data_IF_025148553675
#
_entry.id   IF_025148553675
#
_cell.length_a   1.000
_cell.length_b   1.000
_cell.length_c   1.000
_cell.angle_alpha   90.00
_cell.angle_beta   90.00
_cell.angle_gamma   90.00
#
_symmetry.space_group_name_H-M   'P 1'
#
loop_
_entity.id
_entity.type
_entity.pdbx_description
1 polymer ?
#
# COMPACT_ATOMS: atom_id res chain seq x y z
N UNK A 1 -19.40 -3.03 5.65
CA UNK A 1 -18.13 -3.03 5.47
C UNK A 1 -17.31 -3.56 5.88
N UNK A 2 -15.78 -3.62 4.57
CA UNK A 2 -15.34 -4.51 3.96
C UNK A 2 -13.78 -3.91 4.50
N UNK A 3 -13.06 -4.76 5.07
CA UNK A 3 -11.75 -4.61 5.04
C UNK A 3 -10.34 -5.71 4.67
N UNK A 4 -9.88 -4.79 3.39
CA UNK A 4 -8.71 -5.85 2.41
C UNK A 4 -7.30 -5.71 3.07
N UNK A 5 -6.96 -6.77 3.47
CA UNK A 5 -5.57 -6.62 4.23
C UNK A 5 -4.29 -8.00 3.69
N UNK A 6 -2.94 -8.13 4.06
CA UNK A 6 -2.17 -9.05 4.40
C UNK A 6 -2.72 -10.24 4.56
N UNK A 7 -2.52 -11.58 3.65
CA UNK A 7 -2.93 -12.67 4.38
C UNK A 7 -2.78 -13.16 5.69
N UNK A 8 -1.02 -12.60 5.82
CA UNK A 8 -1.05 -13.02 7.33
C UNK A 8 -1.71 -11.58 8.34
N UNK A 9 -2.18 -10.92 8.19
CA UNK A 9 -3.34 -9.94 9.13
C UNK A 9 -4.38 -10.19 9.32
N UNK A 10 -5.28 -11.10 8.55
CA UNK A 10 -6.51 -11.33 8.23
C UNK A 10 -6.89 -11.29 10.08
N UNK A 11 -6.63 -12.69 10.64
CA UNK A 11 -6.59 -13.01 11.75
C UNK A 11 -6.61 -12.00 12.94
N UNK A 12 -5.15 -11.42 12.75
CA UNK A 12 -5.18 -10.19 13.87
C UNK A 12 -6.07 -8.97 13.67
N UNK A 13 -6.11 -8.68 12.62
CA UNK A 13 -7.68 -7.46 12.47
C UNK A 13 -8.99 -8.21 12.90
N UNK A 14 -8.97 -9.91 12.96
CA UNK A 14 -10.58 -10.09 13.26
C UNK A 14 -10.48 -9.69 14.73
N UNK A 15 -8.93 -10.36 15.50
CA UNK A 15 -9.12 -10.37 17.07
C UNK A 15 -8.84 -9.17 17.40
N UNK A 16 -8.01 -8.01 16.78
CA UNK A 16 -8.33 -6.38 17.71
C UNK A 16 -9.81 -6.04 17.49
N UNK A 17 -10.61 -6.21 15.99
CA UNK A 17 -11.80 -5.57 16.38
C UNK A 17 -12.22 -6.32 17.42
N UNK A 18 -12.78 -7.52 17.55
CA UNK A 18 -13.58 -7.95 18.60
C UNK A 18 -13.20 -7.98 19.61
N UNK A 19 -11.51 -7.80 20.01
CA UNK A 19 -11.02 -7.56 21.72
C UNK A 19 -11.52 -6.01 22.10
N UNK A 20 -10.98 -4.91 20.79
CA UNK A 20 -10.50 -3.75 21.02
C UNK A 20 -11.78 -2.95 21.06
N UNK A 21 -12.18 -3.09 20.23
CA UNK A 21 -13.81 -2.51 19.26
C UNK A 21 -15.39 -3.12 19.44
N UNK A 22 -15.18 -4.72 20.43
CA UNK A 22 -16.11 -5.21 20.19
C UNK A 22 -16.80 -5.70 18.74
N UNK A 23 -16.32 -5.81 18.01
CA UNK A 23 -16.97 -5.61 16.48
C UNK A 23 -16.26 -7.22 15.87
N UNK A 24 -17.37 -7.69 15.45
CA UNK A 24 -17.38 -9.33 15.13
C UNK A 24 -17.13 -8.90 13.27
N UNK A 25 -16.10 -9.40 13.12
CA UNK A 25 -16.16 -9.93 11.29
C UNK A 25 -15.80 -10.84 11.22
N UNK A 26 -16.80 -11.28 9.47
CA UNK A 26 -16.49 -12.70 8.92
C UNK A 26 -15.42 -12.64 8.22
N UNK A 27 -14.68 -13.71 7.83
CA UNK A 27 -13.81 -14.18 7.35
C UNK A 27 -13.89 -14.83 6.30
N UNK A 28 -14.86 -15.13 5.08
CA UNK A 28 -15.14 -15.79 4.41
C UNK A 28 -14.10 -16.65 3.42
N UNK A 29 -14.65 -18.15 3.63
CA UNK A 29 -13.14 -18.84 3.08
C UNK A 29 -14.05 -19.33 1.67
N UNK A 30 -14.92 -19.85 1.65
CA UNK A 30 -16.00 -20.26 0.77
C UNK A 30 -16.78 -18.88 -0.17
N UNK A 31 -17.03 -19.03 -1.19
CA UNK A 31 -18.24 -17.75 -1.92
C UNK A 31 -19.57 -17.93 -1.55
N UNK A 32 -20.22 -19.30 -0.77
CA UNK A 32 -21.30 -18.90 -0.48
C UNK A 32 -21.42 -18.26 1.01
N UNK A 33 -20.09 -17.72 1.47
CA UNK A 33 -20.06 -17.32 3.03
C UNK A 33 -20.48 -16.11 2.83
N UNK A 34 -20.38 -15.38 1.36
CA UNK A 34 -20.54 -13.88 1.46
C UNK A 34 -22.11 -13.25 1.41
N UNK A 35 -23.08 -14.89 1.39
CA UNK A 35 -24.56 -14.12 1.44
C UNK A 35 -25.13 -13.69 2.32
N UNK A 36 -24.53 -13.97 3.47
CA UNK A 36 -25.42 -12.49 4.72
C UNK A 36 -24.13 -11.54 5.32
N UNK A 37 -22.81 -11.78 4.29
CA UNK A 37 -21.94 -10.91 5.48
C UNK A 37 -22.12 -9.48 4.89
N UNK A 38 -22.29 -8.76 6.35
CA UNK A 38 -22.42 -6.75 6.44
C UNK A 38 -20.82 -6.68 6.87
N UNK A 39 -19.60 -7.21 7.67
CA UNK A 39 -18.88 -6.75 7.84
C UNK A 39 -18.09 -7.82 7.66
N UNK A 40 -16.55 -7.68 6.82
CA UNK A 40 -16.10 -8.95 6.26
C UNK A 40 -14.12 -8.56 6.69
N UNK A 41 -13.46 -9.26 6.56
CA UNK A 41 -11.89 -9.22 6.59
C UNK A 41 -12.05 -10.03 5.62
N UNK A 42 -10.68 -9.78 4.45
CA UNK A 42 -10.54 -11.10 3.74
C UNK A 42 -9.55 -10.06 2.78
N UNK A 43 -8.62 -11.05 3.15
CA UNK A 43 -6.85 -11.00 1.89
C UNK A 43 -7.13 -10.58 0.54
N UNK A 44 -6.37 -9.48 0.06
CA UNK A 44 -5.97 -8.93 -0.99
C UNK A 44 -6.10 -10.24 -2.35
N UNK A 45 -5.34 -11.04 -2.43
CA UNK A 45 -5.32 -12.20 -2.85
C UNK A 45 -6.69 -12.87 -3.12
N UNK A 46 -7.14 -13.55 -1.92
CA UNK A 46 -8.61 -14.17 -1.98
C UNK A 46 -9.41 -12.93 -2.47
N UNK A 47 -9.76 -11.73 -2.08
CA UNK A 47 -10.72 -11.33 -2.09
C UNK A 47 -10.74 -10.63 -4.08
N UNK A 48 -9.60 -11.10 -4.95
CA UNK A 48 -9.45 -10.62 -6.24
C UNK A 48 -9.80 -12.04 -6.96
N UNK A 49 -9.48 -13.29 -6.44
CA UNK A 49 -9.88 -14.69 -6.40
C UNK A 49 -11.43 -14.51 -7.56
N UNK A 50 -11.37 -14.94 -8.62
CA UNK A 50 -13.08 -14.70 -9.38
C UNK A 50 -14.08 -15.04 -8.72
N UNK A 51 -13.55 -16.33 -7.70
CA UNK A 51 -15.35 -16.41 -7.07
C UNK A 51 -15.30 -15.48 -6.23
N UNK A 52 -15.15 -14.70 -5.49
CA UNK A 52 -14.87 -13.95 -4.04
C UNK A 52 -15.17 -12.71 -5.18
N UNK A 53 -14.60 -12.37 -5.55
CA UNK A 53 -14.66 -11.24 -6.33
C UNK A 53 -16.05 -10.88 -6.80
N UNK A 54 -16.94 -12.02 -7.66
CA UNK A 54 -18.13 -12.08 -8.18
C UNK A 54 -18.79 -11.34 -7.18
N UNK A 55 -18.58 -12.30 -5.78
CA UNK A 55 -19.44 -12.08 -4.70
C UNK A 55 -19.49 -10.77 -3.77
N UNK A 56 -18.20 -10.31 -3.96
CA UNK A 56 -17.82 -8.96 -3.47
C UNK A 56 -18.30 -7.80 -4.01
N UNK A 57 -18.41 -7.74 -5.86
CA UNK A 57 -18.69 -6.64 -6.35
C UNK A 57 -20.22 -6.27 -6.59
N UNK A 58 -20.97 -7.79 -5.75
CA UNK A 58 -22.58 -7.73 -5.97
C UNK A 58 -22.99 -6.67 -4.83
N UNK A 59 -22.41 -6.61 -3.73
CA UNK A 59 -22.24 -5.98 -2.62
C UNK A 59 -22.03 -4.13 -2.52
N UNK A 60 -23.09 -3.41 -2.19
CA UNK A 60 -22.21 -1.78 -1.90
C UNK A 60 -21.79 -1.94 -0.73
N UNK A 61 -20.64 -1.28 -0.40
CA UNK A 61 -20.08 -1.43 0.92
C UNK A 61 -20.29 0.17 1.72
N UNK A 62 -20.37 0.30 2.84
CA UNK A 62 -20.51 1.86 3.17
C UNK A 62 -19.12 2.00 3.13
N UNK A 63 -18.29 1.04 3.71
CA UNK A 63 -16.92 1.32 3.86
C UNK A 63 -15.89 0.21 3.57
N UNK A 64 -14.57 0.50 2.65
CA UNK A 64 -14.09 -0.33 2.14
C UNK A 64 -12.42 -0.14 2.68
N UNK A 65 -11.79 -0.82 3.78
CA UNK A 65 -10.22 -0.33 4.28
C UNK A 65 -9.67 -1.21 3.52
N UNK A 66 -8.71 -0.45 2.86
CA UNK A 66 -7.26 -1.54 2.39
C UNK A 66 -5.94 -0.96 3.44
N UNK A 67 -5.69 -1.88 3.80
CA UNK A 67 -4.13 -2.02 4.46
C UNK A 67 -3.41 -2.84 3.52
N UNK A 68 -2.32 -1.93 4.09
CA UNK A 68 -1.01 -2.26 3.77
C UNK A 68 -1.12 -1.89 2.09
N UNK A 69 -2.06 -0.64 1.57
CA UNK A 69 -2.44 0.28 0.46
C UNK A 69 -1.28 0.57 -0.74
N UNK A 70 0.21 0.74 -0.11
CA UNK A 70 1.31 0.28 -1.03
C UNK A 70 1.21 -1.03 -1.79
N UNK A 71 0.36 -1.75 -1.87
CA UNK A 71 0.78 -2.93 -2.82
C UNK A 71 -0.48 -2.51 -4.11
N UNK A 72 -1.39 -1.53 -3.77
CA UNK A 72 -2.47 -1.06 -4.90
C UNK A 72 -1.76 -0.24 -5.36
N UNK A 73 -0.38 0.01 -5.38
CA UNK A 73 0.51 1.22 -6.12
C UNK A 73 0.25 1.27 -7.47
N UNK A 74 -0.17 0.23 -8.54
CA UNK A 74 0.00 0.16 -9.40
C UNK A 74 -1.71 0.42 -10.32
N UNK A 75 -2.30 1.49 -11.42
CA UNK A 75 -3.39 1.21 -11.80
C UNK A 75 -3.94 0.37 -12.69
N UNK A 76 -2.66 -0.47 -13.08
CA UNK A 76 -2.68 -1.51 -14.27
C UNK A 76 -2.34 -3.45 -13.52
N UNK A 77 -2.29 -3.24 -12.05
CA UNK A 77 -2.63 -4.28 -11.22
C UNK A 77 -3.90 -4.64 -11.25
N UNK A 78 -4.21 -5.85 -10.98
CA UNK A 78 -5.55 -6.95 -11.04
C UNK A 78 -6.09 -6.10 -9.72
N UNK A 79 -5.16 -5.45 -8.51
CA UNK A 79 -5.85 -5.21 -7.42
C UNK A 79 -6.00 -3.70 -7.56
N UNK A 80 -5.61 -3.15 -8.02
CA UNK A 80 -6.63 -1.72 -8.16
C UNK A 80 -7.25 -1.74 -8.87
N UNK A 81 -7.61 -2.55 -9.89
CA UNK A 81 -8.76 -2.65 -10.97
C UNK A 81 -9.72 -3.43 -10.33
N UNK A 82 -9.62 -3.69 -9.30
CA UNK A 82 -10.52 -4.99 -8.61
C UNK A 82 -11.31 -3.96 -7.70
N UNK A 83 -10.07 -3.37 -6.64
CA UNK A 83 -10.54 -2.00 -5.57
C UNK A 83 -11.57 -0.89 -6.41
N UNK A 84 -11.24 -0.30 -7.46
CA UNK A 84 -11.60 0.28 -8.26
C UNK A 84 -13.14 -0.08 -8.65
N UNK A 85 -13.39 -0.80 -8.92
CA UNK A 85 -14.64 -1.82 -9.25
C UNK A 85 -15.82 -2.04 -7.79
N UNK A 86 -15.04 -1.68 -6.65
CA UNK A 86 -16.35 -2.45 -5.35
C UNK A 86 -17.14 -0.89 -5.53
N UNK A 87 -18.01 -0.71 -5.42
CA UNK A 87 -19.32 -0.23 -5.09
C UNK A 87 -19.33 0.58 -3.34
N UNK A 88 -18.72 1.37 -3.00
CA UNK A 88 -18.60 2.03 -2.04
C UNK A 88 -18.76 3.56 -1.64
N UNK A 89 -19.44 3.71 -0.77
CA UNK A 89 -20.11 5.28 -0.08
C UNK A 89 -18.13 5.66 0.57
N UNK A 90 -17.17 4.89 1.26
CA UNK A 90 -16.53 5.61 1.40
C UNK A 90 -15.21 4.34 1.42
N UNK A 91 -13.87 4.68 1.28
CA UNK A 91 -12.72 4.25 1.11
C UNK A 91 -11.44 4.49 2.26
N UNK A 92 -11.02 4.18 2.96
CA UNK A 92 -9.85 4.52 3.70
C UNK A 92 -8.31 3.45 3.34
N UNK A 93 -7.87 4.13 3.15
CA UNK A 93 -6.43 3.91 2.58
C UNK A 93 -5.39 3.71 3.68
N UNK A 94 -4.51 2.24 4.09
CA UNK A 94 -3.80 2.22 5.92
C UNK A 94 -2.44 2.09 4.58
N UNK A 95 -1.13 3.10 4.69
CA UNK A 95 -0.19 2.41 4.52
C UNK A 95 1.13 3.32 5.49
N UNK A 96 2.01 2.56 6.04
CA UNK A 96 2.91 3.14 6.65
C UNK A 96 4.17 3.49 5.53
N UNK A 97 4.07 3.25 4.22
CA UNK A 97 5.11 4.13 3.57
C UNK A 97 3.85 3.93 1.76
N UNK A 98 3.50 5.46 1.82
CA UNK A 98 2.29 5.76 0.74
C UNK A 98 3.13 6.29 -0.34
N UNK A 99 4.48 6.37 -0.66
CA UNK A 99 5.52 6.86 -1.73
C UNK A 99 6.26 5.42 -1.20
N UNK A 100 7.16 4.46 -2.74
CA UNK A 100 8.17 3.47 -2.54
C UNK A 100 8.74 4.02 -3.75
N UNK A 101 8.37 3.83 -5.28
CA UNK A 101 9.14 4.65 -6.03
C UNK A 101 9.01 5.55 -7.27
N UNK A 102 7.54 5.84 -7.03
CA UNK A 102 7.36 6.87 -7.94
C UNK A 102 6.10 7.87 -7.68
N UNK A 103 6.27 8.85 -8.00
CA UNK A 103 5.25 9.54 -7.42
C UNK A 103 3.79 9.73 -8.86
N UNK A 104 3.95 8.61 -9.30
CA UNK A 104 2.48 8.01 -9.79
C UNK A 104 2.25 7.24 -9.11
N UNK A 105 2.83 6.17 -8.27
CA UNK A 105 2.16 5.54 -6.97
C UNK A 105 0.68 6.14 -6.27
N UNK A 106 1.78 7.79 -5.93
CA UNK A 106 0.63 8.50 -4.97
C UNK A 106 -0.42 9.26 -5.72
N UNK A 107 0.22 9.43 -7.29
CA UNK A 107 -1.34 9.68 -8.29
C UNK A 107 -2.53 8.69 -7.83
N UNK A 108 -1.80 7.71 -8.52
CA UNK A 108 -3.05 6.38 -8.53
C UNK A 108 -3.76 6.41 -7.16
N UNK A 109 -3.34 6.15 -6.29
CA UNK A 109 -3.96 6.10 -4.60
C UNK A 109 -5.41 7.12 -4.57
N UNK A 110 -4.53 8.70 -4.80
CA UNK A 110 -5.31 9.49 -4.51
C UNK A 110 -6.27 9.59 -5.60
N UNK A 111 -6.14 9.03 -6.36
CA UNK A 111 -7.36 9.05 -7.48
C UNK A 111 -8.38 7.71 -7.04
N UNK A 112 -7.79 6.55 -6.65
CA UNK A 112 -8.73 5.69 -5.81
C UNK A 112 -9.60 6.16 -4.73
N UNK A 113 -9.23 7.33 -4.17
CA UNK A 113 -9.88 8.13 -2.99
C UNK A 113 -10.65 8.70 -3.23
N UNK A 114 -9.99 9.66 -4.13
CA UNK A 114 -11.46 10.92 -4.83
C UNK A 114 -11.38 10.59 -6.36
N UNK A 115 -11.57 9.98 -7.22
CA UNK A 115 -11.86 10.13 -8.72
C UNK A 115 -11.82 11.48 -9.05
N UNK A 116 -10.96 11.58 -9.73
CA UNK A 116 -11.04 13.35 -10.48
C UNK A 116 -10.40 14.32 -10.05
N UNK A 117 -9.89 14.49 -9.07
CA UNK A 117 -9.63 15.68 -7.82
C UNK A 117 -8.08 15.57 -8.47
N UNK A 118 -7.42 15.33 -9.15
CA UNK A 118 -5.70 15.19 -9.49
C UNK A 118 -5.66 15.38 -11.03
N UNK A 119 -6.87 15.32 -11.85
CA UNK A 119 -7.15 15.59 -13.07
C UNK A 119 -6.81 14.15 -14.02
N UNK A 120 -6.11 13.90 -15.21
CA UNK A 120 -5.84 12.92 -15.72
C UNK A 120 -3.67 13.04 -15.95
N UNK A 121 -3.75 11.88 -15.71
CA UNK A 121 -2.35 11.54 -15.49
C UNK A 121 -1.12 12.32 -16.03
N UNK A 122 -1.41 12.62 -17.83
CA UNK A 122 -0.78 13.59 -18.23
C UNK A 122 -0.70 15.08 -17.80
N UNK A 123 -1.99 15.19 -17.12
CA UNK A 123 -1.92 16.59 -17.09
C UNK A 123 -1.26 16.99 -15.54
N UNK A 124 -1.73 16.37 -14.74
CA UNK A 124 -0.90 15.92 -13.26
C UNK A 124 0.76 15.83 -13.41
N UNK A 125 1.41 15.16 -14.78
CA UNK A 125 2.87 15.10 -14.42
C UNK A 125 2.72 16.10 -15.72
N UNK A 126 2.74 16.84 -16.38
CA UNK A 126 3.01 18.40 -17.35
C UNK A 126 2.99 19.18 -15.90
N UNK A 127 2.16 19.39 -14.62
CA UNK A 127 1.96 20.24 -13.52
C UNK A 127 2.97 19.96 -12.31
N UNK A 128 3.13 18.89 -11.89
CA UNK A 128 3.58 18.77 -10.93
C UNK A 128 5.18 17.72 -10.71
N UNK A 129 5.27 17.27 -12.32
CA UNK A 129 6.32 16.30 -12.15
C UNK A 129 7.48 17.29 -13.51
N UNK A 130 8.90 16.89 -12.88
CA UNK A 130 10.06 17.26 -13.64
C UNK A 130 10.05 16.52 -14.59
N UNK A 131 10.21 16.78 -15.78
CA UNK A 131 10.21 16.21 -17.30
C UNK A 131 11.39 15.42 -17.43
N UNK A 132 11.28 14.20 -18.03
CA UNK A 132 12.21 12.96 -17.86
C UNK A 132 12.59 12.04 -16.20
N UNK A 133 12.26 12.75 -15.03
CA UNK A 133 12.37 12.16 -13.61
C UNK A 133 11.07 12.43 -13.14
N UNK A 134 10.59 11.08 -13.15
CA UNK A 134 8.95 10.99 -12.48
C UNK A 134 9.13 10.94 -11.07
N UNK A 135 10.70 10.83 -9.83
CA UNK A 135 10.27 10.64 -8.52
C UNK A 135 11.17 11.91 -8.60
N UNK A 136 10.64 13.60 -9.16
CA UNK A 136 11.41 14.91 -8.86
C UNK A 136 10.22 15.36 -9.02
N UNK A 137 9.53 15.64 -7.99
CA UNK A 137 8.53 17.14 -8.52
C UNK A 137 9.00 18.39 -8.71
N UNK A 138 8.22 18.85 -9.44
CA UNK A 138 8.69 20.25 -9.83
C UNK A 138 8.82 21.45 -8.78
N UNK A 139 7.76 21.27 -7.99
CA UNK A 139 7.17 22.27 -6.51
C UNK A 139 6.85 21.09 -5.33
N UNK A 140 7.94 20.46 -4.93
CA UNK A 140 7.92 19.76 -3.30
C UNK A 140 6.59 20.17 -2.62
N UNK A 141 6.24 21.61 -3.02
CA UNK A 141 5.74 22.73 -1.15
C UNK A 141 4.54 22.60 -1.59
N UNK A 142 4.12 22.67 -3.25
CA UNK A 142 2.77 22.65 -3.84
C UNK A 142 2.25 21.19 -3.92
N UNK A 143 3.23 19.94 -4.01
CA UNK A 143 2.47 18.92 -3.91
C UNK A 143 2.40 18.60 -2.48
N UNK A 144 3.19 18.82 -1.61
CA UNK A 144 2.92 18.52 -0.07
C UNK A 144 1.41 19.17 0.27
N UNK A 145 1.20 20.13 -0.19
CA UNK A 145 0.30 20.91 0.17
C UNK A 145 -1.17 20.48 -0.65
N UNK A 146 -1.20 20.04 -1.66
CA UNK A 146 -2.00 19.38 -1.97
C UNK A 146 -2.57 17.88 -1.65
N UNK A 147 -1.54 17.06 -1.03
CA UNK A 147 -1.44 15.75 -0.67
C UNK A 147 -2.29 15.64 1.13
N UNK A 148 -1.89 17.10 1.87
CA UNK A 148 -2.45 17.22 2.77
C UNK A 148 -3.94 17.52 3.05
N UNK A 149 -4.77 17.40 1.87
CA UNK A 149 -5.67 17.26 1.59
C UNK A 149 -6.88 16.60 2.03
N UNK A 150 -5.96 15.39 1.47
CA UNK A 150 -6.80 13.62 1.22
C UNK A 150 -5.29 12.66 2.06
N UNK A 151 -4.74 13.14 2.58
CA UNK A 151 -3.71 12.18 3.40
C UNK A 151 -3.23 12.78 4.75
N UNK A 152 -3.67 11.83 6.12
CA UNK A 152 -3.31 12.34 7.18
C UNK A 152 -1.72 11.53 7.42
N UNK A 153 -0.53 12.04 7.84
CA UNK A 153 0.57 11.54 8.11
C UNK A 153 1.02 11.87 9.68
N UNK A 154 1.08 10.71 10.46
CA UNK A 154 1.66 11.17 11.82
C UNK A 154 3.00 10.34 11.68
N UNK A 155 3.84 11.29 12.18
CA UNK A 155 5.58 10.41 12.29
C UNK A 155 5.78 10.37 13.77
N UNK A 156 6.48 9.32 13.55
CA UNK A 156 7.16 8.25 15.34
C UNK A 156 7.53 9.89 15.87
N UNK A 157 8.63 10.50 15.20
CA UNK A 157 9.42 12.35 15.90
C UNK A 157 8.08 13.06 16.71
N UNK A 158 6.77 12.95 15.94
CA UNK A 158 5.92 13.89 16.34
C UNK A 158 4.98 13.45 17.33
N UNK A 159 5.33 11.80 18.36
CA UNK A 159 4.51 11.35 18.95
C UNK A 159 5.31 10.92 20.40
N UNK A 160 6.83 11.22 20.02
CA UNK A 160 7.79 10.71 20.76
C UNK A 160 7.71 10.74 22.30
N UNK A 161 7.20 11.72 22.64
CA UNK A 161 6.96 12.71 23.86
C UNK A 161 5.64 11.92 24.37
N UNK A 162 4.86 11.74 23.60
CA UNK A 162 3.40 11.73 24.39
C UNK A 162 2.87 10.22 24.51
N UNK A 163 3.44 9.72 23.62
CA UNK A 163 3.96 7.85 23.72
C UNK A 163 4.93 7.19 24.56
N UNK A 164 5.91 7.99 25.29
CA UNK A 164 7.23 7.88 25.89
C UNK A 164 7.81 6.59 24.43
N UNK A 165 8.18 6.58 23.56
CA UNK A 165 9.08 5.78 23.25
C UNK A 165 10.22 5.58 22.90
N UNK A 166 11.07 4.58 22.76
CA UNK A 166 12.18 3.81 23.24
C UNK A 166 13.03 4.37 22.13
N UNK A 167 14.27 5.08 21.85
CA UNK A 167 15.08 5.74 21.14
C UNK A 167 15.57 5.28 20.25
N UNK A 168 15.14 4.92 18.59
CA UNK A 168 15.78 3.84 17.63
C UNK A 168 17.68 4.05 17.75
N UNK A 169 18.41 3.02 18.17
CA UNK A 169 19.74 3.57 17.85
C UNK A 169 20.04 2.42 16.98
N UNK A 170 20.23 3.21 15.45
CA UNK A 170 20.91 1.87 14.09
C UNK A 170 22.64 1.69 14.38
N UNK A 171 22.74 0.94 14.28
CA UNK A 171 24.12 0.45 14.41
C UNK A 171 24.57 -0.43 12.76
N UNK A 172 25.47 0.07 12.28
CA UNK A 172 25.68 -0.36 10.65
C UNK A 172 27.20 -1.14 11.18
N UNK A 173 27.32 -1.89 11.73
CA UNK A 173 29.05 -2.92 11.39
C UNK A 173 29.31 -2.96 10.56
N UNK A 174 30.46 -2.81 10.44
CA UNK A 174 31.56 -3.07 9.27
C UNK A 174 31.77 -4.31 8.79
N UNK A 175 31.31 -4.57 7.95
CA UNK A 175 31.42 -6.66 7.05
C UNK A 175 32.68 -6.28 6.60
N UNK A 176 33.70 -7.28 7.04
CA UNK A 176 34.72 -7.49 6.10
C UNK A 176 34.78 -8.93 5.33
N UNK A 177 34.73 -8.67 4.36
CA UNK A 177 34.81 -9.68 4.04
C UNK A 177 35.91 -11.01 4.11
N UNK A 178 35.57 -12.09 4.11
CA UNK A 178 36.72 -13.63 4.60
C UNK A 178 37.65 -13.26 3.15
N UNK A 179 38.81 -13.87 3.45
CA UNK A 179 39.64 -14.26 2.00
C UNK A 179 38.63 -14.96 0.92
N UNK A 180 38.15 -16.09 1.22
CA UNK A 180 37.44 -16.99 0.54
C UNK A 180 36.05 -15.71 -0.52
N UNK A 181 35.42 -15.38 0.57
CA UNK A 181 34.55 -14.41 -0.03
C UNK A 181 35.07 -13.38 -0.99
N UNK A 182 36.13 -12.98 -0.38
CA UNK A 182 36.85 -12.06 -2.03
C UNK A 182 37.35 -12.65 -2.73
N UNK A 183 37.76 -13.70 -2.94
CA UNK A 183 38.04 -14.14 -4.46
C UNK A 183 36.90 -14.53 -4.85
N UNK A 184 36.12 -15.13 -4.52
CA UNK A 184 34.86 -15.78 -5.21
C UNK A 184 33.93 -14.23 -5.50
N UNK A 185 33.84 -12.87 -4.51
CA UNK A 185 33.45 -12.06 -5.27
C UNK A 185 34.41 -11.24 -6.50
N UNK A 186 35.82 -11.20 -6.54
CA UNK A 186 36.88 -10.66 -7.43
C UNK A 186 36.00 -12.05 -8.37
N UNK A 187 36.70 -12.84 -8.76
CA UNK A 187 36.16 -14.14 -9.93
C UNK A 187 34.97 -14.15 -10.39
N UNK A 188 34.03 -13.89 -9.73
CA UNK A 188 32.87 -13.81 -10.13
C UNK A 188 32.82 -12.31 -11.12
N UNK A 189 32.88 -11.21 -10.04
CA UNK A 189 32.65 -10.08 -11.25
C UNK A 189 34.13 -9.57 -12.37
N UNK A 190 34.50 -10.52 -12.41
CA UNK A 190 35.66 -10.87 -13.59
C UNK A 190 34.79 -11.80 -14.47
N UNK A 191 34.40 -12.33 -14.23
CA UNK A 191 33.18 -13.33 -15.19
C UNK A 191 32.41 -12.58 -15.65
N UNK A 192 31.51 -11.55 -15.12
CA UNK A 192 30.89 -11.50 -15.51
C UNK A 192 31.12 -9.84 -16.33
N UNK A 193 32.22 -9.16 -16.14
CA UNK A 193 32.93 -7.90 -16.94
C UNK A 193 33.21 -8.81 -18.18
N UNK A 194 33.68 -10.02 -18.41
CA UNK A 194 34.27 -10.86 -19.63
C UNK A 194 33.14 -11.34 -20.79
N UNK A 195 31.55 -11.54 -19.62
CA UNK A 195 30.37 -11.88 -20.82
C UNK A 195 29.72 -11.03 -21.42
N UNK A 196 30.04 -9.75 -20.82
CA UNK A 196 29.07 -8.73 -21.22
C UNK A 196 29.78 -7.29 -21.57
N UNK A 197 31.29 -7.93 -22.63
CA UNK A 197 32.16 -7.26 -23.07
C UNK A 197 31.41 -7.18 -24.55
#
# INVERSE_FOLDING_TARGET
MLILTPASLVGQWQGELEEKFFERFDTPSEPDDWLNVTKAIVSHDRARSRRHAEEILRHRWDLVIVDEAHKVKSQRGATYQFIEKIERDFILLLTATPLQNDLRELYNLVTLLRPGQLGTWPEFRKVHLVAGDHRMPKDPAALRALTHEVMIRTRRTSVIDDLNLPPRRARHPEVRLTKAEADLYQGTTEFLRRLYR
#
